data_IF_033315768890
#
_entry.id   IF_033315768890
#
_cell.length_a   1.000
_cell.length_b   1.000
_cell.length_c   1.000
_cell.angle_alpha   90.00
_cell.angle_beta   90.00
_cell.angle_gamma   90.00
#
_symmetry.space_group_name_H-M   'P 1'
#
loop_
_entity.id
_entity.type
_entity.pdbx_description
1 polymer ?
#
# COMPACT_ATOMS: atom_id res chain seq x y z
N UNK A 1 80.40 32.25 13.76
CA UNK A 1 79.07 31.89 14.13
C UNK A 1 78.07 32.46 13.61
N UNK A 2 77.80 30.77 12.91
CA UNK A 2 75.98 31.15 12.33
C UNK A 2 74.69 29.71 12.87
N UNK A 3 73.98 31.09 12.60
CA UNK A 3 72.61 30.86 13.35
C UNK A 3 72.26 29.95 12.86
N UNK A 4 72.03 29.14 12.38
CA UNK A 4 70.89 28.21 11.98
C UNK A 4 69.82 28.25 12.41
N UNK A 5 68.48 28.58 11.60
CA UNK A 5 67.19 29.06 11.55
C UNK A 5 66.16 27.63 11.04
N UNK A 6 65.92 26.86 11.91
CA UNK A 6 64.86 25.45 11.31
C UNK A 6 63.88 26.08 10.71
N UNK A 7 63.42 25.62 9.36
CA UNK A 7 62.13 25.89 8.89
C UNK A 7 61.51 24.75 9.24
N UNK A 8 60.81 24.21 10.54
CA UNK A 8 59.41 23.76 10.38
C UNK A 8 58.22 24.28 9.10
N UNK A 9 57.89 23.40 8.63
CA UNK A 9 56.97 23.20 7.46
C UNK A 9 56.43 22.45 7.94
N UNK A 10 54.73 22.92 8.87
CA UNK A 10 53.55 22.16 8.96
C UNK A 10 53.01 21.63 7.54
N UNK A 11 52.74 20.67 7.13
CA UNK A 11 51.80 20.27 6.04
C UNK A 11 50.87 19.72 6.99
N UNK A 12 49.92 20.61 6.97
CA UNK A 12 48.44 20.36 7.08
C UNK A 12 47.82 19.70 6.23
N UNK A 13 47.16 18.16 6.32
CA UNK A 13 46.72 17.59 5.34
C UNK A 13 45.31 17.46 5.84
N UNK A 14 44.57 18.19 4.98
CA UNK A 14 43.61 18.43 4.92
C UNK A 14 42.82 16.67 3.92
N UNK A 15 42.29 16.22 5.50
CA UNK A 15 41.35 14.79 4.28
C UNK A 15 40.03 15.48 4.60
N UNK A 16 40.04 15.72 3.33
CA UNK A 16 38.59 16.02 2.53
C UNK A 16 37.83 14.74 2.78
N UNK A 17 36.82 14.24 4.05
CA UNK A 17 35.99 13.47 3.78
C UNK A 17 34.99 13.40 2.96
N UNK A 18 35.41 13.20 1.34
CA UNK A 18 33.80 12.85 0.75
C UNK A 18 33.02 11.61 1.32
N UNK A 19 31.94 12.38 2.06
CA UNK A 19 30.51 11.74 2.60
C UNK A 19 29.79 11.27 0.90
N UNK A 20 30.50 10.63 0.32
CA UNK A 20 29.66 9.72 -1.20
C UNK A 20 28.29 9.37 -0.09
N UNK A 21 27.13 10.25 0.15
CA UNK A 21 25.85 10.17 0.36
C UNK A 21 25.09 9.83 -0.66
N UNK A 22 25.63 7.96 -0.77
CA UNK A 22 24.76 7.25 -1.50
C UNK A 22 23.30 7.34 -0.95
N UNK A 23 22.43 7.87 -2.09
CA UNK A 23 20.88 8.68 -2.39
C UNK A 23 20.79 6.98 -2.56
N UNK A 24 20.19 6.08 -1.88
CA UNK A 24 19.32 5.17 -2.58
C UNK A 24 18.13 5.29 -2.82
N UNK A 25 18.28 5.83 -3.93
CA UNK A 25 16.64 5.95 -4.84
C UNK A 25 15.90 4.89 -5.07
N UNK A 26 15.09 4.98 -3.80
CA UNK A 26 14.02 4.17 -3.07
C UNK A 26 13.01 4.40 -4.53
N UNK A 27 12.72 3.62 -5.16
CA UNK A 27 12.23 3.81 -5.94
C UNK A 27 10.63 3.75 -5.79
N UNK A 28 10.40 5.38 -6.31
CA UNK A 28 8.59 5.40 -6.21
C UNK A 28 7.50 5.07 -6.14
N UNK A 29 7.00 4.76 -5.27
CA UNK A 29 5.60 3.98 -5.56
C UNK A 29 4.19 4.82 -6.15
N UNK A 30 4.51 5.72 -5.95
CA UNK A 30 3.29 7.08 -6.60
C UNK A 30 3.20 6.55 -8.15
N UNK A 31 2.05 6.87 -8.89
CA UNK A 31 1.43 6.65 -9.37
C UNK A 31 1.38 4.99 -10.01
N UNK A 32 1.57 4.41 -9.21
CA UNK A 32 1.04 2.91 -8.64
C UNK A 32 -0.20 2.71 -7.83
N UNK A 33 -0.90 1.84 -8.39
CA UNK A 33 -2.09 1.11 -7.60
C UNK A 33 -2.05 -0.35 -7.15
N UNK A 34 -2.46 -1.20 -6.17
CA UNK A 34 -2.74 -2.33 -5.89
C UNK A 34 -4.18 -2.51 -5.55
N UNK A 35 -4.32 -4.28 -6.15
CA UNK A 35 -5.64 -4.84 -5.52
C UNK A 35 -5.84 -5.88 -4.80
N UNK A 36 -5.59 -6.18 -3.14
CA UNK A 36 -5.71 -7.12 -2.80
C UNK A 36 -6.88 -7.71 -2.17
N UNK A 37 -7.02 -9.03 -2.74
CA UNK A 37 -7.74 -9.68 -2.95
C UNK A 37 -7.52 -11.51 -1.53
N UNK A 38 -8.03 -11.73 -0.60
CA UNK A 38 -8.13 -13.12 -0.32
C UNK A 38 -9.35 -14.19 -1.05
N UNK A 39 -8.64 -14.85 -1.70
CA UNK A 39 -9.06 -15.82 -2.81
C UNK A 39 -9.92 -16.59 -1.47
N UNK A 40 -10.00 -17.20 -0.39
CA UNK A 40 -10.48 -17.92 0.32
C UNK A 40 -12.15 -17.54 0.41
N UNK A 41 -11.42 -16.27 1.07
CA UNK A 41 -12.99 -15.59 1.00
C UNK A 41 -13.62 -15.02 0.16
N UNK A 42 -13.14 -15.14 -0.96
CA UNK A 42 -14.12 -14.60 -2.16
C UNK A 42 -14.56 -15.89 -2.87
N UNK A 43 -14.52 -17.15 -2.53
CA UNK A 43 -15.30 -18.10 -2.66
C UNK A 43 -16.55 -18.51 -1.62
N UNK A 44 -16.49 -17.75 -0.73
CA UNK A 44 -17.52 -17.42 0.62
C UNK A 44 -19.13 -17.22 -0.35
N UNK A 45 -20.34 -17.29 0.01
CA UNK A 45 -21.10 -16.77 -0.26
C UNK A 45 -21.62 -15.23 0.24
N UNK A 46 -22.21 -14.55 -0.29
CA UNK A 46 -22.31 -13.21 -0.19
C UNK A 46 -23.50 -13.15 1.18
N UNK A 47 -24.06 -14.34 1.57
CA UNK A 47 -25.03 -14.26 2.98
C UNK A 47 -24.07 -14.36 3.60
N UNK A 48 -22.93 -15.25 3.90
CA UNK A 48 -22.20 -15.29 4.68
C UNK A 48 -21.26 -14.31 4.72
N UNK A 49 -21.27 -13.44 4.38
CA UNK A 49 -20.02 -12.38 4.62
C UNK A 49 -20.98 -10.22 4.59
N UNK A 50 -20.81 -10.75 6.07
CA UNK A 50 -21.36 -9.34 6.37
C UNK A 50 -20.52 -7.93 5.98
N UNK A 51 -21.21 -7.07 5.34
CA UNK A 51 -20.41 -5.59 4.39
C UNK A 51 -19.68 -5.42 5.49
N UNK A 52 -18.04 -4.76 5.43
CA UNK A 52 -17.61 -4.59 4.24
C UNK A 52 -17.21 -5.60 3.72
N UNK A 53 -16.99 -6.14 2.40
CA UNK A 53 -16.39 -6.87 1.63
C UNK A 53 -15.03 -7.01 1.70
N UNK A 54 -14.20 -7.08 2.99
CA UNK A 54 -12.90 -7.07 4.43
C UNK A 54 -12.12 -7.83 3.35
N UNK A 55 -12.38 -8.64 2.58
CA UNK A 55 -11.33 -9.59 1.80
C UNK A 55 -11.01 -9.31 0.26
N UNK A 56 -11.18 -7.82 -0.17
CA UNK A 56 -11.00 -7.06 -0.88
C UNK A 56 -10.85 -5.25 -0.96
N UNK A 57 -9.49 -5.54 -1.28
CA UNK A 57 -9.65 -3.67 -1.18
C UNK A 57 -8.38 -3.14 -1.97
N UNK A 58 -8.78 -2.21 -2.80
CA UNK A 58 -7.55 -1.64 -3.60
C UNK A 58 -7.17 -0.36 -2.72
N UNK A 59 -5.53 0.23 -3.07
CA UNK A 59 -4.84 1.41 -2.97
C UNK A 59 -4.26 1.48 -4.01
N UNK A 60 -4.70 3.11 -4.38
CA UNK A 60 -3.91 4.23 -5.26
C UNK A 60 -3.35 4.97 -4.29
N UNK A 61 -1.72 5.02 -4.88
CA UNK A 61 -0.50 5.65 -4.51
C UNK A 61 -0.46 6.89 -5.18
N UNK A 62 -0.69 8.05 -4.82
CA UNK A 62 -0.79 9.18 -5.29
C UNK A 62 0.74 10.19 -4.82
N UNK A 63 1.80 11.20 -4.81
CA UNK A 63 2.99 11.37 -4.52
C UNK A 63 3.05 11.40 -2.95
N UNK A 64 2.05 11.28 -1.82
CA UNK A 64 2.16 11.54 -0.43
C UNK A 64 1.21 10.80 0.08
N UNK A 65 0.36 10.04 -0.64
CA UNK A 65 -0.76 9.95 0.02
C UNK A 65 -1.19 8.76 -0.78
N UNK A 66 -1.79 7.56 -0.27
CA UNK A 66 -2.44 6.35 -0.31
C UNK A 66 -4.10 6.92 -0.43
N UNK A 67 -4.57 6.26 -1.14
CA UNK A 67 -6.39 5.98 -1.34
C UNK A 67 -6.86 4.63 -1.20
N UNK A 68 -7.98 4.69 -0.10
CA UNK A 68 -8.23 3.38 -0.17
C UNK A 68 -9.66 2.99 -0.51
N UNK A 69 -10.44 2.06 -1.55
CA UNK A 69 -11.27 1.63 -2.22
C UNK A 69 -11.65 0.63 -1.32
N UNK A 70 -12.85 0.29 -1.11
CA UNK A 70 -13.55 -0.98 -0.62
C UNK A 70 -14.45 -1.10 -1.61
N UNK A 71 -15.27 -2.39 -1.31
CA UNK A 71 -16.72 -2.36 -1.64
C UNK A 71 -17.97 -2.92 -0.55
N UNK A 72 -18.68 -2.69 -0.81
CA UNK A 72 -20.07 -2.55 -0.10
C UNK A 72 -21.20 -2.83 -0.37
N UNK A 73 -22.14 -3.34 -0.01
CA UNK A 73 -23.55 -3.50 -0.81
C UNK A 73 -24.33 -2.87 0.00
N UNK A 74 -24.98 -1.81 -0.79
CA UNK A 74 -26.07 -1.08 -0.20
C UNK A 74 -27.65 -1.00 -0.95
N UNK A 75 -28.30 -1.31 -0.70
CA UNK A 75 -29.67 -1.50 -1.06
C UNK A 75 -29.69 -2.69 -2.19
N UNK A 76 -28.64 -3.89 -2.00
CA UNK A 76 -28.76 -4.79 -3.09
C UNK A 76 -27.95 -4.40 -4.01
N UNK A 77 -27.33 -3.06 -4.30
CA UNK A 77 -25.87 -2.61 -5.38
C UNK A 77 -24.44 -2.97 -4.39
N UNK A 78 -23.79 -3.55 -5.43
CA UNK A 78 -22.67 -3.68 -5.23
C UNK A 78 -21.82 -2.09 -5.30
N UNK A 79 -21.33 -1.33 -4.49
CA UNK A 79 -20.98 0.01 -4.93
C UNK A 79 -19.28 -0.35 -4.57
N UNK A 80 -18.60 0.95 -5.03
CA UNK A 80 -17.42 1.28 -4.18
C UNK A 80 -17.36 2.36 -3.44
N UNK A 81 -16.88 2.76 -2.61
CA UNK A 81 -15.99 3.32 -1.85
C UNK A 81 -14.89 3.91 -1.57
N UNK A 82 -14.31 4.98 -1.77
CA UNK A 82 -12.66 5.31 -1.96
C UNK A 82 -12.72 6.59 -1.06
N UNK A 83 -11.71 6.62 -0.33
CA UNK A 83 -11.86 7.53 1.00
C UNK A 83 -11.22 8.98 0.03
N UNK A 84 -11.98 10.00 0.48
CA UNK A 84 -12.30 11.02 -0.33
C UNK A 84 -10.58 12.18 0.34
N UNK A 85 -10.11 12.14 1.08
CA UNK A 85 -8.61 12.18 1.86
C UNK A 85 -7.99 11.26 1.93
N UNK A 86 -6.80 11.18 0.85
CA UNK A 86 -5.97 9.85 1.26
C UNK A 86 -5.23 10.16 2.36
N UNK A 87 -4.50 8.89 2.85
CA UNK A 87 -3.81 8.97 4.22
C UNK A 87 -2.33 8.84 3.67
N UNK A 88 -1.22 9.49 5.07
CA UNK A 88 0.11 9.73 4.17
C UNK A 88 0.59 8.34 4.57
N UNK A 89 1.39 8.28 3.62
CA UNK A 89 2.23 6.74 3.71
C UNK A 89 3.61 7.12 3.19
N UNK A 90 4.41 6.06 4.53
CA UNK A 90 5.71 5.68 4.42
C UNK A 90 6.62 4.79 3.42
N UNK A 91 7.59 5.00 2.86
CA UNK A 91 8.21 3.88 2.01
C UNK A 91 9.77 3.69 2.35
N UNK A 92 9.58 2.63 2.43
CA UNK A 92 11.20 2.31 2.13
C UNK A 92 11.75 1.09 1.55
N UNK A 93 12.90 0.83 1.08
CA UNK A 93 13.42 -0.74 0.24
C UNK A 93 12.72 -1.98 0.60
N UNK A 94 12.13 -2.07 1.92
CA UNK A 94 11.56 -3.36 2.03
C UNK A 94 9.63 -3.39 1.96
N UNK A 95 9.19 -2.09 1.94
CA UNK A 95 8.35 -2.08 2.32
C UNK A 95 6.97 -0.47 2.03
N UNK A 96 6.01 -0.60 2.08
CA UNK A 96 5.05 0.80 1.34
C UNK A 96 4.16 0.32 2.97
N UNK A 97 3.99 1.38 3.79
CA UNK A 97 3.12 1.41 5.42
C UNK A 97 2.41 2.87 5.38
N UNK A 98 1.39 2.36 6.30
CA UNK A 98 0.58 3.66 6.54
C UNK A 98 -0.25 3.29 7.61
N UNK A 99 -1.11 3.99 8.44
CA UNK A 99 -1.90 3.87 9.48
C UNK A 99 -3.34 4.38 8.76
N UNK A 100 -4.53 3.47 8.97
CA UNK A 100 -5.79 3.46 8.35
C UNK A 100 -6.43 5.01 8.62
N UNK A 101 -5.88 5.55 10.07
CA UNK A 101 -6.95 6.17 11.00
C UNK A 101 -5.29 6.53 11.68
N UNK A 102 -5.60 8.44 11.78
CA UNK A 102 -4.89 8.91 12.83
C UNK A 102 -4.41 8.68 14.33
N UNK A 103 -6.03 8.21 14.60
CA UNK A 103 -6.51 8.02 15.78
C UNK A 103 -6.12 6.52 16.70
N UNK A 104 -5.92 5.32 15.61
CA UNK A 104 -5.19 3.78 15.94
C UNK A 104 -4.04 4.11 15.39
N UNK A 105 -3.47 3.89 16.56
CA UNK A 105 -1.69 3.97 16.89
C UNK A 105 -1.21 3.06 16.42
N UNK A 106 -2.33 1.45 16.77
CA UNK A 106 -1.60 0.15 17.01
C UNK A 106 -2.07 -0.35 15.66
N UNK A 107 -2.91 0.06 14.35
CA UNK A 107 -2.73 -0.52 13.78
C UNK A 107 -2.11 0.41 12.34
N UNK A 108 -1.44 -0.92 11.36
CA UNK A 108 -0.38 -0.34 10.79
C UNK A 108 -0.76 -1.36 9.25
N UNK A 109 -0.94 -0.43 8.65
CA UNK A 109 -1.10 -1.96 6.99
C UNK A 109 0.21 -1.42 6.50
N UNK A 110 0.66 -2.56 5.94
CA UNK A 110 2.02 -2.66 4.83
C UNK A 110 1.80 -3.11 3.84
N UNK A 111 2.87 -3.44 2.51
CA UNK A 111 2.59 -3.59 1.46
C UNK A 111 4.49 -4.28 1.69
N UNK A 112 4.60 -5.58 1.31
CA UNK A 112 5.87 -6.34 1.45
C UNK A 112 6.69 -5.76 -0.10
N UNK A 113 7.31 -5.08 -0.63
CA UNK A 113 7.48 -4.44 -2.18
C UNK A 113 7.89 -5.77 -3.15
N UNK A 114 8.93 -6.78 -2.35
CA UNK A 114 9.59 -7.51 -3.42
C UNK A 114 8.06 -8.99 -3.26
N UNK A 115 7.43 -9.48 -2.58
CA UNK A 115 6.36 -10.29 -2.66
C UNK A 115 4.50 -10.09 -2.95
N UNK A 116 4.98 -8.69 -2.73
CA UNK A 116 3.70 -8.10 -3.52
C UNK A 116 2.49 -8.15 -2.19
N UNK A 117 2.72 -8.59 -0.79
CA UNK A 117 1.50 -9.07 -0.03
C UNK A 117 1.27 -7.88 0.68
N UNK A 118 0.33 -7.80 0.98
CA UNK A 118 -0.67 -6.72 1.95
C UNK A 118 -0.75 -7.13 3.32
N UNK A 119 -0.58 -6.64 4.09
CA UNK A 119 -0.43 -6.68 5.90
C UNK A 119 -1.21 -6.32 6.41
N UNK A 120 -2.25 -5.97 7.22
CA UNK A 120 -2.36 -5.64 8.47
C UNK A 120 -2.46 -5.82 9.87
N UNK A 121 -1.26 -5.06 10.39
CA UNK A 121 -0.60 -5.47 11.87
C UNK A 121 -1.92 -4.46 12.73
N UNK A 122 -2.02 -5.46 14.13
CA UNK A 122 -2.53 -4.51 14.92
C UNK A 122 -1.15 -4.77 16.43
N UNK A 123 0.00 -3.77 16.75
CA UNK A 123 0.87 -4.31 17.88
C UNK A 123 1.44 -5.13 17.35
N UNK A 124 2.06 -6.24 17.36
CA UNK A 124 3.01 -7.08 16.77
C UNK A 124 2.24 -8.12 16.56
N UNK A 125 0.96 -7.96 16.64
CA UNK A 125 0.07 -9.05 15.69
C UNK A 125 -0.01 -8.82 14.15
N UNK A 126 -0.01 -9.71 13.34
CA UNK A 126 -0.43 -9.89 11.84
C UNK A 126 -1.89 -10.34 12.07
N UNK A 127 -3.03 -9.53 11.49
CA UNK A 127 -4.36 -9.87 11.76
C UNK A 127 -4.73 -10.57 10.17
N UNK A 128 -3.99 -10.20 9.12
CA UNK A 128 -4.11 -10.55 7.70
C UNK A 128 -2.82 -10.08 6.99
N UNK A 129 -3.12 -11.17 5.91
CA UNK A 129 -2.02 -11.48 4.98
C UNK A 129 -2.41 -11.46 3.91
N UNK A 130 -2.53 -10.90 2.31
CA UNK A 130 -3.19 -11.33 1.26
C UNK A 130 -2.06 -10.64 0.07
N UNK A 131 -2.23 -11.53 -0.55
CA UNK A 131 -1.20 -11.23 -2.18
C UNK A 131 -2.25 -9.95 -2.44
N UNK A 132 -1.18 -9.36 -3.83
CA UNK A 132 -2.00 -7.88 -3.88
C UNK A 132 -1.54 -8.32 -5.62
N UNK A 133 -2.10 -7.58 -6.58
CA UNK A 133 -2.11 -7.20 -8.00
C UNK A 133 -1.84 -5.67 -8.29
N UNK A 134 -0.29 -5.65 -8.75
CA UNK A 134 -0.06 -4.38 -9.10
C UNK A 134 -0.54 -3.78 -10.23
N UNK A 135 -0.74 -2.42 -10.30
CA UNK A 135 -0.94 -1.57 -11.38
C UNK A 135 -0.14 -0.09 -11.85
N UNK A 136 0.50 -0.29 -13.11
CA UNK A 136 1.46 0.93 -13.06
C UNK A 136 0.91 2.25 -13.98
N UNK A 137 -0.32 1.95 -14.44
CA UNK A 137 -1.49 3.18 -15.05
C UNK A 137 -3.23 3.23 -13.96
N UNK A 138 -3.03 4.21 -13.95
CA UNK A 138 -4.16 4.81 -13.47
C UNK A 138 -5.66 4.35 -14.42
N UNK A 139 -5.75 4.60 -15.51
CA UNK A 139 -6.47 3.93 -16.62
C UNK A 139 -6.82 2.34 -16.27
N UNK A 140 -5.73 1.68 -16.04
CA UNK A 140 -5.73 -0.17 -15.93
C UNK A 140 -6.42 -0.29 -14.64
N UNK A 141 -5.97 0.18 -13.83
CA UNK A 141 -6.87 0.60 -12.16
C UNK A 141 -7.65 0.86 -12.34
N UNK A 142 -8.30 1.74 -12.74
CA UNK A 142 -9.69 2.38 -12.13
C UNK A 142 -11.13 1.18 -13.38
N UNK A 143 -10.06 0.95 -14.39
CA UNK A 143 -11.16 0.11 -15.56
C UNK A 143 -10.85 -2.01 -14.86
N UNK A 144 -10.08 -1.83 -14.37
CA UNK A 144 -9.92 -3.25 -13.20
C UNK A 144 -10.82 -3.23 -12.04
N UNK A 145 -10.82 -1.99 -11.70
CA UNK A 145 -12.02 -1.93 -10.65
C UNK A 145 -13.53 -2.02 -10.64
N UNK A 146 -13.70 -0.99 -11.68
CA UNK A 146 -15.09 -1.30 -12.37
C UNK A 146 -15.73 -3.19 -12.85
N UNK A 147 -14.52 -3.67 -13.79
CA UNK A 147 -14.42 -5.29 -13.69
C UNK A 147 -14.66 -5.82 -12.52
N UNK A 148 -14.58 -5.57 -11.25
CA UNK A 148 -14.93 -6.50 -10.28
C UNK A 148 -15.93 -6.13 -9.53
N UNK A 149 -16.34 -4.78 -9.96
CA UNK A 149 -17.85 -4.49 -9.12
C UNK A 149 -18.97 -5.15 -9.95
N UNK A 150 -18.56 -4.90 -11.45
CA UNK A 150 -19.68 -5.54 -12.09
C UNK A 150 -19.65 -7.64 -11.55
N UNK A 151 -18.37 -7.92 -11.96
CA UNK A 151 -18.43 -9.41 -11.49
C UNK A 151 -18.77 -9.53 -10.06
N UNK A 152 -18.97 -8.71 -8.86
CA UNK A 152 -19.41 -8.96 -7.81
C UNK A 152 -21.40 -8.59 -7.84
N UNK A 153 -21.78 -7.49 -8.78
CA UNK A 153 -22.98 -7.33 -9.01
C UNK A 153 -23.34 -8.57 -9.64
N UNK A 154 -23.09 -9.39 -10.41
CA UNK A 154 -23.57 -10.63 -11.21
C UNK A 154 -23.32 -11.75 -10.44
N UNK A 155 -22.44 -12.02 -9.19
CA UNK A 155 -22.27 -12.96 -8.56
C UNK A 155 -23.90 -13.22 -7.42
N UNK A 156 -23.47 -11.35 -6.96
CA UNK A 156 -24.49 -11.16 -5.73
C UNK A 156 -26.24 -11.72 -6.32
N UNK A 157 -26.63 -10.83 -7.94
CA UNK A 157 -27.92 -11.52 -8.43
C UNK A 157 -28.31 -12.76 -8.50
N UNK A 158 -26.90 -13.76 -9.34
CA UNK A 158 -27.09 -15.10 -8.85
C UNK A 158 -27.58 -15.84 -7.72
N UNK A 159 -27.07 -15.38 -6.56
CA UNK A 159 -27.20 -15.62 -5.33
C UNK A 159 -28.62 -15.55 -4.68
N UNK A 160 -29.18 -14.27 -5.28
CA UNK A 160 -30.34 -13.95 -4.24
C UNK A 160 -31.46 -14.58 -5.46
N UNK A 161 -31.18 -15.06 -6.87
CA UNK A 161 -32.14 -15.92 -7.76
C UNK A 161 -32.15 -17.10 -6.61
N UNK A 162 -31.50 -17.34 -6.42
CA UNK A 162 -31.39 -19.06 -6.15
C UNK A 162 -31.91 -19.02 -4.84
N UNK A 163 -31.95 -18.21 -3.98
CA UNK A 163 -32.52 -18.03 -2.86
C UNK A 163 -34.15 -17.74 -2.81
N UNK A 164 -34.33 -17.17 -4.01
CA UNK A 164 -36.00 -16.95 -4.39
C UNK A 164 -37.11 -18.18 -4.71
N UNK A 165 -36.45 -19.38 -4.65
CA UNK A 165 -36.97 -20.59 -5.16
C UNK A 165 -36.72 -21.38 -4.17
#
# INVERSE_FOLDING_TARGET
MYSMRSLYISVLGIVSCFFLSTNIATASVADKGVVCRDETQFQARFSDVEPPLLSLVAHWFDDTRVNTTTWERINDVITMSTTRRGVPYQTNVKEVSWKPDANDKERKISIDRKTVQRSVVLGEKVLVSVNCRIFYKKKGFDEYLKGVTKSLQTKYDAEIADHRL
#
